data_IF_711023901450
#
_entry.id   IF_711023901450
#
_cell.length_a   1.000
_cell.length_b   1.000
_cell.length_c   1.000
_cell.angle_alpha   90.00
_cell.angle_beta   90.00
_cell.angle_gamma   90.00
#
_symmetry.space_group_name_H-M   'P 1'
#
loop_
_entity.id
_entity.type
_entity.pdbx_description
1 polymer ?
#
# COMPACT_ATOMS: atom_id res chain seq x y z
N UNK A 1 0.23 -10.24 3.37
CA UNK A 1 -0.06 -8.85 2.54
C UNK A 1 -0.32 -7.93 3.89
N UNK A 2 -0.42 -6.66 4.35
CA UNK A 2 -0.93 -6.11 5.47
C UNK A 2 -1.84 -4.92 4.95
N UNK A 3 -2.03 -4.07 5.96
CA UNK A 3 -2.90 -2.76 5.24
C UNK A 3 -1.56 -1.94 5.00
N UNK A 4 -1.32 -0.43 4.13
CA UNK A 4 -1.04 0.45 3.53
C UNK A 4 0.00 1.11 4.67
N UNK A 5 0.52 1.80 4.19
CA UNK A 5 1.67 2.70 5.13
C UNK A 5 0.96 3.84 5.13
N UNK A 6 1.09 4.39 6.60
CA UNK A 6 -0.16 5.81 6.87
C UNK A 6 0.53 6.89 6.17
N UNK A 7 1.44 7.19 6.04
CA UNK A 7 2.49 8.31 5.25
C UNK A 7 3.55 7.65 3.86
N UNK A 8 3.55 7.93 3.10
CA UNK A 8 4.37 7.67 1.96
C UNK A 8 4.14 8.68 1.03
N UNK A 9 4.68 9.85 0.97
CA UNK A 9 4.95 10.92 0.14
C UNK A 9 4.92 10.38 -0.81
N UNK A 10 5.87 9.46 -1.35
CA UNK A 10 6.37 8.92 -2.92
C UNK A 10 4.87 8.52 -3.81
N UNK A 11 4.15 7.90 -3.19
CA UNK A 11 2.70 6.94 -3.48
C UNK A 11 1.91 8.19 -3.45
N UNK A 12 1.95 8.90 -2.37
CA UNK A 12 0.63 10.22 -2.18
C UNK A 12 0.83 11.23 -3.81
N UNK A 13 1.96 11.58 -4.00
CA UNK A 13 2.38 12.24 -5.07
C UNK A 13 2.14 11.49 -6.19
N UNK A 14 2.31 10.20 -6.01
CA UNK A 14 2.21 9.67 -7.54
C UNK A 14 0.73 9.19 -7.90
N UNK A 15 -0.14 9.16 -6.93
CA UNK A 15 -1.80 8.94 -6.89
C UNK A 15 -2.02 10.34 -7.56
N UNK A 16 -1.70 11.44 -6.62
CA UNK A 16 -2.30 12.78 -6.91
C UNK A 16 -3.40 12.84 -6.37
N UNK A 17 -3.97 12.42 -5.14
CA UNK A 17 -5.16 12.82 -4.08
C UNK A 17 -4.46 13.79 -2.99
N UNK A 18 -5.86 14.44 -2.92
CA UNK A 18 -5.49 15.77 -1.55
C UNK A 18 -5.54 14.96 -0.58
N UNK A 19 -4.78 15.78 0.60
CA UNK A 19 -4.78 14.92 1.73
C UNK A 19 -5.91 14.76 2.52
N UNK A 20 -6.84 15.15 2.25
CA UNK A 20 -8.11 15.30 3.18
C UNK A 20 -8.79 13.76 2.80
N UNK A 21 -8.20 13.62 1.65
CA UNK A 21 -9.09 12.42 1.00
C UNK A 21 -8.25 11.11 1.10
N UNK A 22 -7.12 11.11 1.53
CA UNK A 22 -6.23 10.11 1.87
C UNK A 22 -6.41 9.29 2.70
N UNK A 23 -6.19 9.40 4.32
CA UNK A 23 -6.57 8.73 5.28
C UNK A 23 -7.88 7.86 5.02
N UNK A 24 -8.89 8.21 4.21
CA UNK A 24 -10.33 7.62 4.33
C UNK A 24 -9.83 7.04 2.93
N UNK A 25 -9.02 6.69 2.06
CA UNK A 25 -8.73 5.92 1.07
C UNK A 25 -7.88 5.23 1.00
N UNK A 26 -7.14 4.92 2.20
CA UNK A 26 -6.00 3.92 2.41
C UNK A 26 -6.12 2.45 2.94
N UNK A 27 -7.40 2.40 2.86
CA UNK A 27 -7.92 0.78 3.48
C UNK A 27 -8.02 0.03 1.62
N UNK A 28 -7.83 1.35 0.71
CA UNK A 28 -8.22 0.64 -0.64
C UNK A 28 -6.84 0.28 -0.86
N UNK A 29 -5.81 -0.08 -0.24
CA UNK A 29 -4.50 -0.33 -0.14
C UNK A 29 -3.99 -1.25 0.40
N UNK A 30 -3.43 -2.01 -0.49
CA UNK A 30 -2.60 -3.30 0.82
C UNK A 30 -1.14 -3.14 0.27
N UNK A 31 -0.58 -3.53 1.50
CA UNK A 31 0.70 -3.79 1.43
C UNK A 31 1.76 -4.64 1.40
N UNK A 32 2.60 -5.50 0.25
CA UNK A 32 3.33 -6.35 0.23
C UNK A 32 4.59 -6.04 0.98
N UNK A 33 4.10 -6.72 2.56
CA UNK A 33 5.06 -6.16 3.76
C UNK A 33 6.39 -7.09 3.45
N UNK A 34 5.99 -8.42 2.90
CA UNK A 34 7.40 -9.86 3.06
C UNK A 34 6.84 -10.34 1.89
N UNK A 35 7.75 -10.35 1.13
CA UNK A 35 7.46 -11.40 -0.15
C UNK A 35 9.35 -11.86 -0.04
N UNK A 36 9.11 -13.04 0.26
CA UNK A 36 10.46 -13.73 0.62
C UNK A 36 10.93 -15.43 -0.41
N UNK A 37 11.56 -15.32 -1.04
CA UNK A 37 11.98 -17.07 -1.51
C UNK A 37 12.82 -17.00 -0.82
N UNK A 38 12.84 -18.29 -0.29
CA UNK A 38 14.08 -19.05 0.52
C UNK A 38 15.19 -19.74 -0.09
N UNK A 39 16.74 -19.55 0.77
CA UNK A 39 17.38 -19.61 -0.51
C UNK A 39 17.97 -20.91 -1.38
N UNK A 40 16.84 -22.06 -0.69
CA UNK A 40 17.26 -23.43 -0.93
C UNK A 40 16.50 -23.36 -2.90
N UNK A 41 15.45 -22.59 -2.67
CA UNK A 41 14.56 -22.35 -3.98
C UNK A 41 14.53 -21.53 -4.53
N UNK A 42 16.01 -21.24 -5.49
CA UNK A 42 15.83 -20.24 -6.80
C UNK A 42 15.70 -20.96 -7.86
N UNK A 43 14.21 -21.32 -8.14
CA UNK A 43 13.81 -21.10 -9.67
C UNK A 43 13.87 -20.14 -10.62
N UNK A 44 14.24 -19.95 -12.12
CA UNK A 44 13.90 -19.35 -13.12
C UNK A 44 12.82 -18.50 -12.59
N UNK A 45 12.50 -16.91 -12.79
CA UNK A 45 10.94 -16.44 -12.95
C UNK A 45 9.73 -17.04 -11.48
N UNK A 46 10.38 -17.73 -10.85
CA UNK A 46 9.51 -17.54 -9.53
C UNK A 46 8.92 -16.87 -8.76
N UNK A 47 10.00 -15.75 -8.62
CA UNK A 47 9.60 -14.86 -7.95
C UNK A 47 8.42 -13.80 -8.44
N UNK A 48 8.45 -13.85 -9.38
CA UNK A 48 7.40 -12.70 -10.91
C UNK A 48 6.14 -13.97 -10.97
N UNK A 49 6.65 -15.02 -11.24
CA UNK A 49 5.24 -15.80 -11.13
C UNK A 49 4.65 -15.77 -9.88
N UNK A 50 4.53 -15.93 -8.63
CA UNK A 50 4.18 -15.95 -7.52
C UNK A 50 3.58 -14.88 -7.10
N UNK A 51 4.69 -13.75 -7.50
CA UNK A 51 3.76 -12.39 -7.56
C UNK A 51 2.67 -12.12 -8.30
N UNK A 52 2.89 -12.38 -9.32
CA UNK A 52 1.32 -12.56 -10.86
C UNK A 52 0.52 -13.48 -9.73
N UNK A 53 0.57 -14.42 -9.41
CA UNK A 53 -0.28 -15.39 -8.88
C UNK A 53 -0.86 -14.77 -7.71
N UNK A 54 -0.55 -14.45 -6.57
CA UNK A 54 -1.06 -13.30 -5.36
C UNK A 54 -1.75 -12.32 -6.31
N UNK A 55 -1.26 -11.52 -7.04
CA UNK A 55 -1.54 -10.02 -7.52
C UNK A 55 -3.30 -10.33 -8.17
N UNK A 56 -3.63 -11.58 -8.69
CA UNK A 56 -4.54 -12.07 -9.56
C UNK A 56 -5.76 -12.43 -8.34
N UNK A 57 -5.46 -12.98 -7.63
CA UNK A 57 -5.99 -13.78 -6.23
C UNK A 57 -6.60 -12.72 -4.80
N UNK A 58 -5.18 -11.77 -4.48
CA UNK A 58 -5.57 -10.45 -3.63
C UNK A 58 -7.20 -9.74 -3.34
N UNK A 59 -7.32 -9.58 -4.98
CA UNK A 59 -8.68 -8.13 -4.99
C UNK A 59 -9.78 -9.41 -4.12
N UNK A 60 -9.83 -10.10 -4.44
CA UNK A 60 -11.05 -11.37 -3.90
C UNK A 60 -11.09 -11.46 -2.38
N UNK A 61 -9.83 -12.39 -1.79
CA UNK A 61 -9.67 -12.64 -0.84
C UNK A 61 -9.31 -11.73 0.42
N UNK A 62 -9.40 -10.46 -0.05
CA UNK A 62 -9.50 -9.08 0.95
C UNK A 62 -10.86 -8.17 0.94
N UNK A 63 -11.12 -8.71 0.09
CA UNK A 63 -12.96 -8.37 -0.19
C UNK A 63 -13.71 -9.17 1.03
N UNK A 64 -13.06 -10.18 0.93
CA UNK A 64 -13.61 -12.01 1.98
C UNK A 64 -13.53 -11.43 3.27
N UNK A 65 -11.89 -11.00 3.29
CA UNK A 65 -11.62 -11.08 4.74
C UNK A 65 -11.77 -10.02 5.47
N UNK A 66 -12.26 -8.86 4.55
CA UNK A 66 -12.09 -7.55 5.21
C UNK A 66 -13.22 -6.49 4.98
N UNK A 67 -13.66 -7.05 3.93
CA UNK A 67 -15.40 -6.44 3.24
C UNK A 67 -14.94 -4.88 2.97
N UNK A 68 -13.51 -4.96 2.16
CA UNK A 68 -12.90 -3.93 1.58
C UNK A 68 -12.66 -4.20 0.16
N UNK A 69 -13.05 -3.64 -0.76
CA UNK A 69 -12.18 -3.64 -2.03
C UNK A 69 -10.72 -3.38 -1.75
N UNK A 70 -10.20 -3.55 -2.84
CA UNK A 70 -8.63 -2.96 -3.17
C UNK A 70 -8.58 -2.91 -4.37
N UNK A 71 -7.77 -1.56 -4.23
CA UNK A 71 -6.98 -0.71 -5.70
C UNK A 71 -5.76 -0.95 -6.02
N UNK A 72 -5.03 -0.80 -4.89
CA UNK A 72 -3.85 -0.50 -5.38
C UNK A 72 -2.96 -1.55 -4.26
N UNK A 73 -1.29 -2.35 -4.89
CA UNK A 73 -0.72 -2.34 -4.04
C UNK A 73 0.33 -1.73 -4.04
N UNK A 74 0.99 -1.98 -2.56
CA UNK A 74 2.39 -1.16 -2.42
C UNK A 74 3.31 -2.21 -1.78
N UNK A 75 4.96 -2.21 -2.13
CA UNK A 75 5.77 -2.31 -1.42
C UNK A 75 7.35 -1.37 -1.49
N UNK A 76 8.34 -1.89 0.01
CA UNK A 76 9.30 -1.25 0.02
C UNK A 76 10.56 -1.60 -0.31
N UNK A 77 11.32 -1.91 -0.45
CA UNK A 77 12.98 -2.39 -1.05
C UNK A 77 13.87 -1.58 -0.89
N UNK A 78 14.69 -2.00 0.00
CA UNK A 78 15.85 -1.83 0.51
C UNK A 78 17.02 -2.01 -0.54
N UNK A 79 17.20 -0.70 -1.57
CA UNK A 79 17.72 -0.97 -2.63
C UNK A 79 19.39 -0.94 -2.47
N UNK A 80 20.11 -0.95 -0.89
CA UNK A 80 21.10 -1.53 -0.52
C UNK A 80 21.14 -2.74 -0.87
N UNK A 81 20.33 -3.70 -0.54
CA UNK A 81 20.65 -4.62 -0.09
C UNK A 81 19.84 -5.77 -1.04
N UNK A 82 18.86 -5.14 -2.01
CA UNK A 82 17.96 -5.87 -3.20
C UNK A 82 17.90 -4.96 -4.41
N UNK A 83 18.10 -6.13 -6.06
CA UNK A 83 18.02 -5.00 -6.82
C UNK A 83 17.07 -5.27 -7.59
N UNK A 84 15.57 -5.16 -6.61
CA UNK A 84 14.60 -4.90 -6.68
C UNK A 84 14.23 -5.82 -8.10
N UNK A 85 14.42 -6.80 -8.75
CA UNK A 85 14.69 -7.56 -9.80
C UNK A 85 12.79 -7.73 -10.06
N UNK A 86 12.59 -8.51 -9.09
CA UNK A 86 11.23 -9.15 -9.52
C UNK A 86 9.81 -8.18 -8.96
N UNK A 87 9.96 -6.85 -8.97
CA UNK A 87 9.30 -5.80 -8.62
C UNK A 87 9.50 -5.47 -10.05
N UNK A 88 10.40 -5.07 -10.89
CA UNK A 88 10.74 -4.19 -11.89
C UNK A 88 10.02 -5.33 -13.33
N UNK A 89 10.22 -6.35 -13.47
CA UNK A 89 10.22 -7.81 -14.16
C UNK A 89 8.29 -7.44 -14.33
N UNK A 90 8.02 -7.48 -12.46
CA UNK A 90 6.29 -8.27 -12.84
C UNK A 90 5.88 -6.42 -12.75
N UNK A 91 5.90 -5.94 -13.66
CA UNK A 91 4.89 -4.44 -13.78
C UNK A 91 5.19 -3.84 -12.92
N UNK A 92 5.41 -3.76 -11.96
CA UNK A 92 5.45 -2.81 -10.61
C UNK A 92 5.84 -1.23 -11.18
N UNK A 93 5.57 -0.35 -10.75
CA UNK A 93 6.06 1.24 -11.35
C UNK A 93 6.41 1.93 -10.02
N UNK A 94 7.98 2.09 -10.03
CA UNK A 94 8.66 2.68 -8.84
C UNK A 94 8.20 4.26 -9.37
N UNK A 95 7.75 4.83 -8.03
CA UNK A 95 7.14 5.86 -7.61
C UNK A 95 7.96 6.75 -6.67
N UNK A 96 8.90 6.38 -6.03
CA UNK A 96 10.48 7.21 -5.85
C UNK A 96 10.58 6.60 -4.35
N UNK A 97 11.01 7.30 -3.29
CA UNK A 97 12.27 6.88 -2.39
C UNK A 97 11.22 7.34 -0.87
N UNK A 98 11.18 6.19 -0.22
CA UNK A 98 11.32 6.79 1.19
C UNK A 98 12.25 7.59 2.36
N UNK A 99 11.77 8.69 3.27
CA UNK A 99 13.02 8.95 3.72
C UNK A 99 13.78 8.52 4.74
N UNK A 100 14.29 7.31 4.98
CA UNK A 100 14.22 6.71 5.74
C UNK A 100 14.02 6.40 7.26
N UNK A 101 13.13 7.29 7.71
CA UNK A 101 12.78 6.99 9.13
C UNK A 101 12.44 5.93 9.60
N UNK A 102 12.46 5.77 11.05
CA UNK A 102 11.66 4.53 11.65
C UNK A 102 10.72 5.17 12.86
N UNK A 103 10.32 4.15 12.96
CA UNK A 103 8.68 4.35 14.46
C UNK A 103 9.59 4.34 15.64
N UNK A 104 10.26 5.15 16.44
CA UNK A 104 10.58 4.89 17.76
C UNK A 104 9.79 5.14 18.65
N UNK A 105 9.70 5.00 20.26
CA UNK A 105 8.95 5.11 21.27
C UNK A 105 8.43 7.15 21.43
N UNK A 106 9.28 7.60 21.34
CA UNK A 106 8.91 9.52 21.05
C UNK A 106 8.74 9.69 19.84
N UNK A 107 8.24 8.90 18.81
CA UNK A 107 8.04 9.24 17.69
C UNK A 107 8.81 8.76 16.12
N UNK A 108 9.73 9.32 15.69
CA UNK A 108 10.19 8.88 14.14
C UNK A 108 11.62 9.48 14.38
N UNK A 109 12.49 8.54 14.05
CA UNK A 109 14.03 8.59 14.15
C UNK A 109 14.12 9.81 13.37
N UNK A 110 15.32 10.94 13.75
CA UNK A 110 15.95 11.84 12.90
C UNK A 110 16.85 11.20 12.05
N UNK A 111 16.31 11.22 11.46
CA UNK A 111 17.57 10.22 10.15
C UNK A 111 18.17 8.82 10.26
N UNK A 112 18.83 8.29 9.60
CA UNK A 112 20.08 7.16 9.91
C UNK A 112 19.25 5.73 9.07
N UNK A 113 17.89 5.99 9.09
CA UNK A 113 17.69 4.36 8.21
C UNK A 113 17.81 4.71 6.68
N UNK A 114 17.96 3.10 6.08
CA UNK A 114 18.13 3.37 4.91
C UNK A 114 16.63 3.61 4.07
N UNK A 115 17.00 4.97 2.86
CA UNK A 115 15.55 4.33 2.01
C UNK A 115 15.31 3.71 1.53
N UNK A 116 14.07 3.62 1.22
CA UNK A 116 13.76 2.40 0.59
C UNK A 116 12.86 2.86 -1.12
N UNK A 117 13.07 1.98 -1.91
CA UNK A 117 12.63 2.49 -3.06
C UNK A 117 11.21 1.55 -2.90
N UNK A 118 10.13 2.82 -3.27
CA UNK A 118 8.77 2.32 -3.16
C UNK A 118 7.95 1.77 -4.60
N UNK A 119 7.34 0.62 -4.77
CA UNK A 119 7.09 0.02 -5.93
C UNK A 119 5.00 0.25 -5.63
N UNK A 120 4.70 0.56 -6.77
CA UNK A 120 3.37 0.48 -6.80
C UNK A 120 2.41 -0.43 -8.04
N UNK A 121 1.50 -1.35 -7.61
CA UNK A 121 0.87 -2.31 -8.80
C UNK A 121 -0.58 -1.76 -8.80
N UNK A 122 -0.87 -1.25 -9.72
CA UNK A 122 -2.77 -0.70 -9.41
C UNK A 122 -3.25 -2.71 -10.10
N UNK A 123 -4.20 -2.51 -9.09
CA UNK A 123 -5.00 -4.12 -9.66
C UNK A 123 -5.93 -3.97 -10.42
N UNK A 124 -6.22 -2.67 -10.86
CA UNK A 124 -7.46 -2.42 -12.21
C UNK A 124 -7.23 -1.14 -13.06
N UNK A 125 -7.21 -1.28 -14.02
CA UNK A 125 -6.77 -0.18 -14.88
C UNK A 125 -6.77 1.26 -14.50
N UNK A 126 -7.84 1.90 -13.89
CA UNK A 126 -8.72 2.71 -13.30
C UNK A 126 -8.17 3.14 -11.91
N UNK A 127 -7.62 2.17 -11.27
CA UNK A 127 -7.08 2.26 -9.76
C UNK A 127 -6.42 3.76 -9.31
N UNK A 128 -5.44 4.40 -9.98
CA UNK A 128 -4.99 5.50 -9.53
C UNK A 128 -6.25 7.26 -10.07
N UNK A 129 -6.97 6.61 -11.09
CA UNK A 129 -8.18 7.56 -11.39
C UNK A 129 -9.20 7.99 -10.41
N UNK A 130 -9.46 6.09 -9.65
CA UNK A 130 -10.30 5.94 -8.56
C UNK A 130 -10.17 6.66 -7.08
N UNK A 131 -8.32 6.45 -7.05
CA UNK A 131 -7.72 6.83 -5.85
C UNK A 131 -7.65 8.67 -6.06
N UNK A 132 -7.66 9.13 -6.64
CA UNK A 132 -7.23 10.91 -7.16
C UNK A 132 -8.70 11.56 -7.03
N UNK A 133 -9.60 11.42 -7.51
CA UNK A 133 -11.22 11.81 -7.71
C UNK A 133 -11.67 12.45 -6.28
N UNK A 134 -12.67 13.85 -6.54
CA UNK A 134 -12.69 14.25 -5.76
C UNK A 134 -13.89 13.38 -5.15
N UNK A 135 -15.19 12.89 -5.57
CA UNK A 135 -16.41 11.92 -5.37
C UNK A 135 -15.58 10.36 -6.04
N UNK A 136 -15.58 9.52 -5.08
CA UNK A 136 -15.22 8.02 -4.88
C UNK A 136 -16.47 7.47 -5.39
N UNK A 137 -16.23 6.33 -5.77
CA UNK A 137 -17.64 5.66 -6.40
C UNK A 137 -18.19 4.87 -4.62
N UNK A 138 -19.42 4.50 -4.75
CA UNK A 138 -20.23 4.27 -3.69
C UNK A 138 -19.47 2.75 -2.99
N UNK A 139 -19.16 2.19 -3.85
CA UNK A 139 -19.13 0.81 -3.70
C UNK A 139 -16.87 0.55 -3.20
N UNK A 140 -16.49 1.71 -2.82
CA UNK A 140 -15.61 2.09 -2.41
C UNK A 140 -15.70 2.99 -0.98
N UNK A 141 -16.67 3.43 -0.95
CA UNK A 141 -17.67 4.14 0.39
C UNK A 141 -17.19 3.44 1.29
N UNK A 142 -16.65 3.68 2.28
CA UNK A 142 -17.28 3.04 3.76
C UNK A 142 -18.24 3.67 4.34
N UNK A 143 -19.75 3.10 4.50
CA UNK A 143 -20.98 3.49 4.97
C UNK A 143 -20.79 2.96 6.47
N UNK A 144 -20.23 2.57 6.67
CA UNK A 144 -20.29 2.78 8.65
C UNK A 144 -19.61 3.25 9.08
N UNK A 145 -20.65 4.01 10.20
CA UNK A 145 -19.29 5.25 11.02
C UNK A 145 -18.79 4.49 12.05
N UNK A 146 -17.70 4.72 11.90
CA UNK A 146 -16.83 3.66 13.12
C UNK A 146 -17.07 5.47 14.22
N UNK A 147 -17.89 5.03 14.80
CA UNK A 147 -18.17 5.55 16.12
C UNK A 147 -19.32 7.40 15.68
N UNK A 148 -20.14 6.77 16.40
CA UNK A 148 -21.43 7.99 16.40
C UNK A 148 -21.15 8.64 17.79
N UNK A 149 -20.52 9.82 17.63
CA UNK A 149 -20.00 10.86 19.21
C UNK A 149 -21.33 10.71 19.43
N UNK A 150 -22.22 10.44 20.31
CA UNK A 150 -23.18 10.98 20.87
C UNK A 150 -22.40 12.16 21.46
N UNK A 151 -23.84 13.14 21.55
CA UNK A 151 -23.84 14.39 22.37
C UNK A 151 -23.14 14.45 23.71
N UNK A 152 -23.71 13.21 24.52
CA UNK A 152 -23.29 12.70 25.77
C UNK A 152 -21.65 12.48 25.55
N UNK A 153 -21.25 12.44 24.83
CA UNK A 153 -19.03 12.21 24.53
C UNK A 153 -18.50 13.17 24.62
N UNK A 154 -19.25 14.76 24.55
CA UNK A 154 -18.99 16.00 24.52
C UNK A 154 -19.10 16.95 25.54
N UNK A 155 -19.63 16.53 26.40
CA UNK A 155 -19.95 17.27 27.85
C UNK A 155 -18.53 17.00 28.80
N UNK A 156 -17.90 17.88 29.20
CA UNK A 156 -16.67 18.13 30.16
C UNK A 156 -16.97 17.30 31.27
#
# INVERSE_FOLDING_TARGET
>A
FSASALKCAARDTWIGWDYRHQYGRLKLIANNSRFLILPQWHLPNLGTKVLSLCQRRIGSDWLVHFEQPLLLLETFVDASRYRCTVYRAGNWTCVGQTRGHRRVREGYSEGGGTSKLVFVRALRRDARSQLSRPVIEEKYRQEKPKMMLRIEHMSA
#
